data_IF_200102831275
#
_entry.id   IF_200102831275
#
_cell.length_a   1.000
_cell.length_b   1.000
_cell.length_c   1.000
_cell.angle_alpha   90.00
_cell.angle_beta   90.00
_cell.angle_gamma   90.00
#
_symmetry.space_group_name_H-M   'P 1'
#
loop_
_entity.id
_entity.type
_entity.pdbx_description
1 polymer ?
#
# COMPACT_ATOMS: atom_id res chain seq x y z
N UNK A 1 -9.11 15.83 16.86
CA UNK A 1 -9.64 15.44 16.02
C UNK A 1 -10.70 16.53 14.99
N UNK A 2 -10.75 17.43 14.39
CA UNK A 2 -12.05 18.34 14.24
C UNK A 2 -12.82 17.33 13.14
N UNK A 3 -14.36 17.84 13.24
CA UNK A 3 -15.22 17.71 12.20
C UNK A 3 -14.98 17.30 10.60
N UNK A 4 -13.48 17.90 10.32
CA UNK A 4 -13.12 17.88 8.72
C UNK A 4 -12.03 16.62 8.87
N UNK A 5 -11.51 16.35 10.06
CA UNK A 5 -10.67 14.96 9.75
C UNK A 5 -11.86 13.70 9.80
N UNK A 6 -12.51 13.52 10.47
CA UNK A 6 -13.27 12.72 10.19
C UNK A 6 -14.29 12.32 8.85
N UNK A 7 -14.23 13.78 8.27
CA UNK A 7 -15.28 14.06 6.80
C UNK A 7 -14.15 13.14 5.99
N UNK A 8 -12.63 13.51 5.91
CA UNK A 8 -11.88 12.74 5.06
C UNK A 8 -11.34 11.40 5.27
N UNK A 9 -11.51 11.07 6.52
CA UNK A 9 -11.32 9.61 6.72
C UNK A 9 -12.52 8.58 6.55
N UNK A 10 -13.81 9.00 6.51
CA UNK A 10 -15.10 8.02 6.14
C UNK A 10 -15.13 8.47 4.62
N UNK A 11 -15.10 9.86 3.99
CA UNK A 11 -15.06 9.60 2.78
C UNK A 11 -13.32 8.34 1.80
N UNK A 12 -12.21 8.57 2.26
CA UNK A 12 -11.18 8.00 1.52
C UNK A 12 -11.91 6.37 2.14
N UNK A 13 -12.27 6.17 3.33
CA UNK A 13 -12.52 4.50 3.15
C UNK A 13 -13.92 4.36 2.52
N UNK A 14 -14.73 5.13 2.17
CA UNK A 14 -15.50 4.99 1.11
C UNK A 14 -15.09 4.99 -0.34
N UNK A 15 -14.13 5.73 -0.67
CA UNK A 15 -13.61 6.02 -1.86
C UNK A 15 -12.81 3.95 -2.24
N UNK A 16 -12.07 3.86 -1.09
CA UNK A 16 -11.27 2.67 -1.46
C UNK A 16 -12.53 1.36 -1.54
N UNK A 17 -13.60 1.26 -0.74
CA UNK A 17 -14.43 0.01 -0.95
C UNK A 17 -15.33 0.30 -1.93
N UNK A 18 -15.86 2.03 -2.64
CA UNK A 18 -16.96 1.51 -3.69
C UNK A 18 -15.46 1.95 -5.02
N UNK A 19 -14.56 1.79 -4.77
CA UNK A 19 -13.43 1.54 -6.44
C UNK A 19 -13.18 0.11 -6.22
N UNK A 20 -12.58 -0.56 -4.81
CA UNK A 20 -12.95 -1.75 -4.86
C UNK A 20 -14.26 -2.65 -5.45
N UNK A 21 -15.64 -2.75 -4.96
CA UNK A 21 -16.92 -3.24 -5.42
C UNK A 21 -16.95 -2.64 -6.86
N UNK A 22 -16.69 -1.67 -7.77
CA UNK A 22 -16.49 -1.38 -8.36
C UNK A 22 -15.51 -2.19 -10.08
N UNK A 23 -14.78 -2.10 -9.34
CA UNK A 23 -13.29 -2.89 -10.33
C UNK A 23 -13.56 -4.31 -10.26
N UNK A 24 -14.27 -5.25 -9.19
CA UNK A 24 -14.36 -6.54 -9.14
C UNK A 24 -15.84 -6.90 -9.45
N UNK A 25 -16.92 -6.22 -10.30
CA UNK A 25 -17.97 -6.50 -10.72
C UNK A 25 -17.59 -6.51 -12.49
N UNK A 26 -16.00 -5.78 -12.56
CA UNK A 26 -15.84 -6.03 -14.03
C UNK A 26 -15.33 -7.70 -14.87
N UNK A 27 -14.58 -8.08 -13.75
CA UNK A 27 -14.14 -9.43 -13.70
C UNK A 27 -14.81 -10.32 -13.79
N UNK A 28 -15.24 -10.79 -14.72
CA UNK A 28 -16.34 -12.38 -14.29
C UNK A 28 -15.62 -13.45 -14.91
N UNK A 29 -14.25 -13.06 -15.50
CA UNK A 29 -13.19 -14.49 -15.68
C UNK A 29 -11.96 -14.80 -14.67
N UNK A 30 -12.40 -15.90 -13.86
CA UNK A 30 -11.42 -16.06 -12.93
C UNK A 30 -10.05 -16.69 -13.34
N UNK A 31 -9.59 -16.73 -14.84
CA UNK A 31 -8.28 -17.10 -15.30
C UNK A 31 -7.58 -15.44 -14.93
N UNK A 32 -7.95 -14.49 -15.57
CA UNK A 32 -7.35 -12.90 -15.15
C UNK A 32 -7.53 -12.39 -13.83
N UNK A 33 -7.91 -12.89 -13.67
CA UNK A 33 -7.88 -12.39 -11.74
C UNK A 33 -6.87 -13.31 -11.25
N UNK A 34 -6.20 -14.62 -11.57
CA UNK A 34 -5.33 -15.18 -11.00
C UNK A 34 -3.84 -15.07 -11.56
N UNK A 35 -4.48 -14.98 -12.54
CA UNK A 35 -3.19 -15.10 -13.81
C UNK A 35 -2.36 -14.09 -13.88
N UNK A 36 -2.98 -12.81 -14.01
CA UNK A 36 -2.31 -11.14 -14.06
C UNK A 36 -2.51 -11.51 -15.59
N UNK A 37 -2.94 -10.12 -16.05
CA UNK A 37 -2.60 -9.43 -17.31
C UNK A 37 -0.73 -9.32 -17.89
N UNK A 38 -0.70 -10.00 -19.00
CA UNK A 38 0.86 -10.36 -19.69
C UNK A 38 1.08 -8.79 -19.68
N UNK A 39 0.11 -8.02 -19.86
CA UNK A 39 0.15 -6.55 -20.36
C UNK A 39 0.52 -5.55 -19.52
N UNK A 40 0.05 -5.86 -18.27
CA UNK A 40 0.53 -5.09 -16.84
C UNK A 40 1.78 -4.54 -16.99
N UNK A 41 1.95 -3.21 -16.84
CA UNK A 41 3.66 -3.19 -17.20
C UNK A 41 3.94 -2.63 -15.76
N UNK A 42 5.61 -3.23 -15.83
CA UNK A 42 6.21 -3.34 -14.55
C UNK A 42 6.34 -2.21 -13.31
N UNK A 43 6.28 -1.61 -13.97
CA UNK A 43 5.81 -0.08 -12.93
C UNK A 43 4.52 -0.17 -12.01
N UNK A 44 3.57 -0.81 -12.64
CA UNK A 44 2.30 -1.32 -11.91
C UNK A 44 2.65 -2.22 -10.77
N UNK A 45 3.26 -3.71 -11.11
CA UNK A 45 3.95 -4.42 -10.88
C UNK A 45 4.96 -3.82 -9.54
N UNK A 46 5.66 -3.15 -9.61
CA UNK A 46 6.30 -2.60 -8.40
C UNK A 46 5.45 -1.52 -7.33
N UNK A 47 5.41 -0.70 -8.49
CA UNK A 47 4.13 -0.02 -7.25
C UNK A 47 2.67 -0.78 -6.11
N UNK A 48 2.41 -2.17 -6.82
CA UNK A 48 1.56 -3.15 -6.04
C UNK A 48 2.61 -3.63 -5.14
N UNK A 49 3.99 -4.33 -5.38
CA UNK A 49 4.88 -4.68 -4.51
C UNK A 49 5.22 -3.84 -3.04
N UNK A 50 5.19 -2.66 -3.31
CA UNK A 50 5.74 -1.64 -2.24
C UNK A 50 4.37 -1.93 -1.74
N UNK A 51 3.59 -1.12 -2.26
CA UNK A 51 2.18 -0.60 -1.43
C UNK A 51 1.79 -2.21 -0.66
N UNK A 52 2.22 -3.18 -1.13
CA UNK A 52 1.88 -4.60 0.03
C UNK A 52 2.97 -4.62 1.05
N UNK A 53 3.81 -3.85 0.97
CA UNK A 53 5.42 -3.65 2.06
C UNK A 53 4.75 -3.04 2.95
N UNK A 54 4.10 -1.90 2.60
CA UNK A 54 3.69 -1.03 3.25
C UNK A 54 2.75 -1.11 4.29
N UNK A 55 3.28 -1.49 5.03
CA UNK A 55 1.92 -1.76 6.28
C UNK A 55 2.04 -0.69 7.50
N UNK A 56 0.66 -0.84 8.09
CA UNK A 56 0.94 0.07 9.44
C UNK A 56 1.68 0.11 10.23
N UNK A 57 2.18 -1.46 10.80
CA UNK A 57 2.87 -1.71 11.52
C UNK A 57 4.66 -0.93 10.97
N UNK A 58 4.89 -1.41 9.49
CA UNK A 58 5.93 -0.26 9.11
C UNK A 58 6.39 1.22 9.38
N UNK A 59 4.75 1.54 8.69
CA UNK A 59 4.46 3.01 9.11
C UNK A 59 4.70 3.59 10.47
N UNK A 60 4.36 2.89 11.68
CA UNK A 60 4.14 3.50 12.65
C UNK A 60 5.80 2.88 13.70
N UNK A 61 6.30 1.78 12.74
CA UNK A 61 8.19 1.01 13.49
C UNK A 61 9.55 2.10 13.20
N UNK A 62 9.10 1.96 11.66
CA UNK A 62 10.36 2.30 11.28
C UNK A 62 10.49 4.33 11.62
N UNK A 63 9.60 5.20 11.99
CA UNK A 63 9.97 6.29 12.66
C UNK A 63 10.27 6.41 14.36
N UNK A 64 9.93 5.51 14.94
CA UNK A 64 9.95 4.73 16.33
C UNK A 64 11.23 4.12 16.92
N UNK A 65 11.58 3.78 15.55
CA UNK A 65 12.97 2.88 15.53
C UNK A 65 13.79 3.95 15.35
N UNK A 66 13.64 4.88 14.22
CA UNK A 66 14.16 6.22 14.53
C UNK A 66 14.43 7.09 14.95
N UNK A 67 13.47 7.30 15.81
CA UNK A 67 13.16 8.06 17.23
C UNK A 67 14.20 7.55 18.52
N UNK A 68 14.03 6.60 18.26
CA UNK A 68 14.42 5.48 19.91
C UNK A 68 16.49 5.46 19.59
N UNK A 69 16.29 4.75 18.46
CA UNK A 69 17.76 3.90 18.27
C UNK A 69 18.56 4.58 16.92
N UNK A 70 17.98 5.47 16.08
CA UNK A 70 18.57 6.82 15.46
C UNK A 70 18.68 5.50 13.70
N UNK A 71 18.65 6.39 12.86
CA UNK A 71 18.37 5.98 11.49
C UNK A 71 19.46 5.02 10.98
N UNK A 72 19.80 4.06 11.67
CA UNK A 72 20.84 3.49 11.97
C UNK A 72 20.41 1.98 10.75
N UNK A 73 18.61 1.40 10.24
CA UNK A 73 18.63 0.64 9.85
C UNK A 73 18.99 1.10 8.16
N UNK A 74 19.16 2.35 7.73
CA UNK A 74 19.18 2.63 6.47
C UNK A 74 20.89 2.30 6.05
N UNK A 75 22.14 2.30 7.07
CA UNK A 75 23.09 1.99 6.69
C UNK A 75 23.30 0.34 6.43
N UNK A 76 22.27 -0.74 7.14
CA UNK A 76 22.00 -1.89 7.30
C UNK A 76 21.11 -2.13 5.55
N UNK A 77 20.33 -1.31 5.20
CA UNK A 77 19.57 -1.59 3.85
C UNK A 77 20.54 -1.00 2.41
N UNK A 78 21.68 0.00 2.72
CA UNK A 78 22.41 0.61 1.95
C UNK A 78 23.97 -0.31 1.97
N UNK A 79 24.52 -0.03 3.00
CA UNK A 79 25.95 -1.12 3.68
C UNK A 79 25.98 -2.10 3.40
N UNK A 80 25.01 -3.17 3.04
CA UNK A 80 25.62 -4.48 2.40
C UNK A 80 25.42 -4.35 1.54
N UNK A 81 26.56 -5.42 1.20
CA UNK A 81 27.20 -5.38 -0.32
C UNK A 81 26.10 -5.76 -1.45
#
# INVERSE_FOLDING_TARGET
MSGIDYAVLIGTLLVIALYGWWKTRADHDLGHYLQGDSSIRWGTIGLSVMATQASAITFLSTPGQAYESGMGFLQNYFGLP
#
